data_IF_292004693832
#
_entry.id   IF_292004693832
#
_cell.length_a   1.000
_cell.length_b   1.000
_cell.length_c   1.000
_cell.angle_alpha   90.00
_cell.angle_beta   90.00
_cell.angle_gamma   90.00
#
_symmetry.space_group_name_H-M   'P 1'
#
loop_
_entity.id
_entity.type
_entity.pdbx_description
1 polymer ?
#
# COMPACT_ATOMS: atom_id res chain seq x y z
N UNK A 1 32.11 46.56 12.43
CA UNK A 1 31.76 46.63 11.04
C UNK A 1 31.47 45.14 10.62
N UNK A 2 30.29 44.65 10.51
CA UNK A 2 29.76 43.58 10.36
C UNK A 2 29.50 43.42 8.79
N UNK A 3 29.83 42.05 8.07
CA UNK A 3 29.82 41.78 6.78
C UNK A 3 28.44 42.29 6.05
N UNK A 4 28.71 42.22 4.47
CA UNK A 4 28.09 43.24 3.65
C UNK A 4 27.20 41.68 2.46
N UNK A 5 27.06 40.47 3.33
CA UNK A 5 27.33 39.23 2.89
C UNK A 5 25.27 38.54 2.41
N UNK A 6 24.81 39.19 3.54
CA UNK A 6 23.61 38.29 2.86
C UNK A 6 22.17 38.80 2.27
N UNK A 7 22.59 39.13 1.31
CA UNK A 7 21.96 40.38 0.49
C UNK A 7 21.92 39.01 -0.58
N UNK A 8 23.23 38.55 -1.83
CA UNK A 8 23.58 38.13 -2.64
C UNK A 8 22.82 36.52 -2.59
N UNK A 9 22.23 35.85 -1.27
CA UNK A 9 22.05 34.93 -1.38
C UNK A 9 20.59 34.33 -1.93
N UNK A 10 19.58 35.39 -1.71
CA UNK A 10 18.23 34.99 -2.25
C UNK A 10 17.91 35.74 -3.64
N UNK A 11 18.40 35.99 -4.32
CA UNK A 11 18.45 36.20 -5.99
C UNK A 11 19.24 34.87 -6.33
N UNK A 12 20.03 33.66 -6.09
CA UNK A 12 20.36 32.54 -6.20
C UNK A 12 19.21 31.52 -6.48
N UNK A 13 18.15 32.01 -4.97
CA UNK A 13 17.45 30.90 -5.48
C UNK A 13 15.91 30.74 -6.10
N UNK A 14 15.82 31.99 -6.94
CA UNK A 14 14.44 32.28 -7.43
C UNK A 14 14.71 32.42 -9.32
N UNK A 15 16.31 31.98 -9.66
CA UNK A 15 16.81 31.48 -10.88
C UNK A 15 16.51 30.45 -11.41
N UNK A 16 14.67 30.61 -12.43
CA UNK A 16 14.53 29.01 -12.81
C UNK A 16 15.22 27.94 -13.55
N UNK A 17 15.20 27.15 -12.91
CA UNK A 17 15.67 25.91 -13.60
C UNK A 17 14.76 25.77 -14.94
N UNK A 18 15.81 25.25 -15.91
CA UNK A 18 14.98 25.47 -17.20
C UNK A 18 14.14 23.98 -17.01
N UNK A 19 12.95 24.18 -16.82
CA UNK A 19 11.75 23.13 -17.29
C UNK A 19 11.49 22.51 -18.52
N UNK A 20 11.99 22.56 -19.71
CA UNK A 20 12.00 22.32 -20.74
C UNK A 20 12.49 20.74 -21.32
N UNK A 21 13.76 20.21 -20.65
CA UNK A 21 14.44 18.79 -20.59
C UNK A 21 12.99 17.75 -20.90
N UNK A 22 12.27 17.46 -20.02
CA UNK A 22 11.63 16.56 -19.33
C UNK A 22 10.46 16.06 -20.30
N UNK A 23 10.11 16.78 -21.50
CA UNK A 23 8.88 16.82 -22.42
C UNK A 23 9.46 16.67 -23.75
N UNK A 24 10.22 15.66 -23.86
CA UNK A 24 10.85 15.01 -25.28
C UNK A 24 10.92 13.53 -25.99
N UNK A 25 9.80 13.29 -26.73
CA UNK A 25 9.48 11.91 -26.90
C UNK A 25 10.31 10.52 -27.45
N UNK A 26 11.60 11.20 -27.13
CA UNK A 26 12.39 10.12 -28.04
C UNK A 26 13.46 9.78 -27.84
N UNK A 27 13.55 9.58 -26.10
CA UNK A 27 14.82 8.79 -25.80
C UNK A 27 14.85 7.43 -25.42
N UNK A 28 13.18 6.60 -25.51
CA UNK A 28 13.45 5.60 -25.09
C UNK A 28 13.13 4.01 -26.24
N UNK A 29 14.35 4.53 -27.15
CA UNK A 29 14.27 3.48 -27.62
C UNK A 29 15.02 2.72 -27.39
N UNK A 30 14.07 1.23 -26.86
CA UNK A 30 14.24 0.06 -26.62
C UNK A 30 15.01 -1.57 -27.63
N UNK A 31 15.39 -0.84 -28.62
CA UNK A 31 15.79 -1.64 -29.49
C UNK A 31 17.64 -1.87 -29.66
N UNK A 32 18.48 -1.10 -28.72
CA UNK A 32 19.57 -1.18 -28.59
C UNK A 32 20.69 -1.38 -27.36
N UNK A 33 20.05 -2.04 -26.60
CA UNK A 33 20.62 -3.00 -25.40
C UNK A 33 20.65 -4.56 -25.45
N UNK A 34 21.56 -4.64 -26.59
CA UNK A 34 22.31 -5.93 -26.72
C UNK A 34 23.67 -5.57 -26.48
N UNK A 35 24.30 -6.81 -25.50
CA UNK A 35 25.69 -6.48 -24.91
C UNK A 35 25.91 -5.85 -23.89
N UNK A 36 25.74 -6.44 -22.53
CA UNK A 36 26.19 -6.15 -21.28
C UNK A 36 26.18 -7.16 -20.47
N UNK A 37 27.14 -8.15 -20.63
CA UNK A 37 27.51 -9.50 -19.87
C UNK A 37 28.64 -9.32 -18.70
N UNK A 38 28.45 -8.76 -17.59
CA UNK A 38 29.95 -8.73 -17.04
C UNK A 38 29.64 -9.91 -16.17
N UNK A 39 30.98 -10.93 -16.62
CA UNK A 39 31.30 -11.82 -16.37
C UNK A 39 31.58 -11.76 -14.66
N UNK A 40 31.11 -11.82 -13.90
CA UNK A 40 31.87 -11.79 -12.33
C UNK A 40 32.37 -12.86 -12.18
N UNK A 41 33.44 -13.21 -12.56
CA UNK A 41 34.75 -13.95 -11.52
C UNK A 41 34.52 -14.18 -10.13
N UNK A 42 33.79 -15.33 -10.13
CA UNK A 42 33.58 -15.76 -8.93
C UNK A 42 34.93 -15.87 -7.59
N UNK A 43 35.56 -15.10 -6.76
CA UNK A 43 36.49 -15.63 -6.30
C UNK A 43 36.18 -16.90 -5.40
N UNK A 44 37.33 -18.31 -5.50
CA UNK A 44 37.47 -19.01 -4.97
C UNK A 44 37.81 -19.38 -3.41
N UNK A 45 37.19 -19.65 -2.05
CA UNK A 45 37.80 -18.90 -0.86
C UNK A 45 38.08 -20.32 -0.35
N UNK A 46 38.52 -20.66 0.72
CA UNK A 46 38.97 -22.24 0.86
C UNK A 46 37.76 -22.91 1.47
N UNK A 47 38.29 -24.34 1.14
CA UNK A 47 37.09 -25.53 2.01
C UNK A 47 36.72 -25.61 3.57
N UNK A 48 36.26 -25.40 3.72
CA UNK A 48 35.26 -26.00 4.61
C UNK A 48 34.32 -26.99 4.51
N UNK A 49 34.93 -27.92 5.62
CA UNK A 49 34.24 -29.56 5.09
C UNK A 49 32.95 -29.80 5.10
N UNK A 50 32.43 -30.46 4.02
CA UNK A 50 31.17 -30.80 3.60
C UNK A 50 30.28 -31.26 4.49
N UNK A 51 29.22 -31.19 4.32
CA UNK A 51 28.19 -30.82 5.42
C UNK A 51 27.23 -30.99 4.14
N UNK A 52 26.96 -32.63 3.75
CA UNK A 52 26.45 -33.18 2.37
C UNK A 52 25.05 -33.36 2.96
N UNK A 53 24.30 -31.54 2.76
CA UNK A 53 22.83 -31.91 2.45
C UNK A 53 22.36 -32.38 1.18
N UNK A 54 21.98 -33.78 1.08
CA UNK A 54 21.62 -34.05 -0.18
C UNK A 54 20.09 -33.03 -0.89
N UNK A 55 20.58 -33.16 -2.31
CA UNK A 55 19.95 -32.01 -2.97
C UNK A 55 17.92 -32.20 -3.09
N UNK A 56 17.43 -31.55 -1.82
CA UNK A 56 15.96 -31.33 -2.03
C UNK A 56 15.98 -30.94 -3.62
N UNK A 57 14.85 -31.78 -3.90
CA UNK A 57 14.45 -31.34 -5.34
C UNK A 57 13.63 -29.89 -5.10
N UNK A 58 13.99 -28.93 -5.62
CA UNK A 58 13.15 -27.52 -5.77
C UNK A 58 11.76 -28.25 -6.27
N UNK A 59 10.73 -28.67 -5.99
CA UNK A 59 9.64 -29.02 -6.90
C UNK A 59 9.24 -27.04 -7.49
N UNK A 60 8.71 -27.44 -8.45
CA UNK A 60 8.72 -25.88 -8.98
C UNK A 60 7.53 -25.68 -7.76
N UNK A 61 7.97 -24.16 -7.68
CA UNK A 61 7.04 -23.11 -6.66
C UNK A 61 6.32 -23.09 -8.23
N UNK A 62 4.75 -23.76 -7.92
CA UNK A 62 4.09 -23.35 -8.93
C UNK A 62 3.44 -22.51 -8.97
N UNK A 63 3.98 -21.39 -9.77
CA UNK A 63 3.59 -19.83 -10.22
C UNK A 63 1.96 -19.82 -10.73
N UNK A 64 1.53 -20.38 -10.04
CA UNK A 64 -0.81 -20.18 -10.43
C UNK A 64 -0.59 -18.90 -10.44
N UNK A 65 -0.28 -18.70 -11.64
CA UNK A 65 -0.49 -17.57 -12.28
C UNK A 65 -1.88 -17.97 -13.07
N UNK A 66 -2.98 -17.89 -11.59
CA UNK A 66 -4.71 -18.15 -11.79
C UNK A 66 -4.96 -16.48 -12.89
N UNK A 67 -5.23 -17.04 -13.95
CA UNK A 67 -5.53 -15.85 -15.00
C UNK A 67 -7.09 -15.53 -14.67
N UNK A 68 -7.54 -14.67 -14.14
CA UNK A 68 -8.69 -14.26 -13.17
C UNK A 68 -8.70 -12.86 -13.67
N UNK A 69 -10.21 -12.50 -14.72
CA UNK A 69 -10.42 -11.55 -14.44
C UNK A 69 -9.47 -10.62 -16.24
N UNK A 70 -10.05 -10.89 -16.95
CA UNK A 70 -9.33 -10.07 -18.43
C UNK A 70 -9.08 -8.50 -18.24
N UNK A 71 -9.68 -7.58 -16.94
CA UNK A 71 -9.58 -6.76 -16.26
C UNK A 71 -8.14 -6.22 -16.22
N UNK A 72 -7.14 -5.31 -16.27
CA UNK A 72 -6.42 -4.69 -15.51
C UNK A 72 -7.00 -4.59 -14.09
N UNK A 73 -6.30 -4.87 -12.96
CA UNK A 73 -6.35 -4.65 -11.29
C UNK A 73 -7.15 -3.21 -11.39
N UNK A 74 -6.63 -2.19 -11.84
CA UNK A 74 -6.85 -0.56 -11.37
C UNK A 74 -7.61 -0.35 -12.76
N UNK A 75 -8.19 -1.00 -13.59
CA UNK A 75 -9.37 -0.33 -14.94
C UNK A 75 -10.70 -0.20 -13.94
N UNK A 76 -10.92 -0.99 -12.83
CA UNK A 76 -12.03 -0.89 -11.90
C UNK A 76 -12.03 0.49 -11.26
N UNK A 77 -10.69 1.04 -10.89
CA UNK A 77 -10.84 1.86 -10.17
C UNK A 77 -10.56 3.46 -10.43
N UNK A 78 -11.34 3.50 -12.21
CA UNK A 78 -11.31 4.48 -12.52
C UNK A 78 -10.08 5.23 -13.09
N UNK A 79 -8.66 4.73 -12.94
CA UNK A 79 -7.52 5.47 -12.47
C UNK A 79 -7.37 6.20 -11.26
N UNK A 80 -8.06 6.32 -10.17
CA UNK A 80 -7.39 6.37 -9.00
C UNK A 80 -6.28 5.53 -8.56
N UNK A 81 -5.61 6.19 -7.62
CA UNK A 81 -4.27 5.59 -7.06
C UNK A 81 -4.27 5.44 -5.69
N UNK A 82 -5.14 6.42 -5.08
CA UNK A 82 -5.34 6.60 -3.66
C UNK A 82 -7.02 6.67 -3.22
N UNK A 83 -7.14 6.28 -2.39
CA UNK A 83 -8.28 6.47 -1.21
C UNK A 83 -8.46 7.69 -0.45
N UNK A 84 -9.35 8.67 -0.48
CA UNK A 84 -10.02 9.96 0.62
C UNK A 84 -9.54 9.24 2.16
N UNK A 85 -9.90 8.21 2.29
CA UNK A 85 -9.74 7.27 3.62
C UNK A 85 -8.09 6.66 3.25
N UNK A 86 -7.69 7.13 4.94
CA UNK A 86 -6.20 6.81 5.57
C UNK A 86 -6.31 5.37 5.80
N UNK A 87 -6.34 4.51 4.93
CA UNK A 87 -6.65 2.98 5.64
C UNK A 87 -5.44 2.14 6.08
N UNK A 88 -5.10 2.21 7.12
CA UNK A 88 -4.12 1.27 7.71
C UNK A 88 -4.39 -0.12 7.28
N UNK A 89 -3.43 -1.31 7.06
CA UNK A 89 -3.63 -2.41 6.81
C UNK A 89 -4.07 -3.32 7.58
N UNK A 90 -4.38 -3.55 8.21
CA UNK A 90 -4.55 -3.58 9.91
C UNK A 90 -6.19 -3.44 10.28
N UNK A 91 -6.78 -2.47 9.42
CA UNK A 91 -7.88 -1.80 10.03
C UNK A 91 -8.51 -2.48 9.33
N UNK A 92 -9.73 -2.89 10.42
CA UNK A 92 -10.70 -4.07 10.68
C UNK A 92 -11.94 -3.44 9.70
N UNK A 93 -12.55 -4.40 9.24
CA UNK A 93 -13.67 -3.99 8.25
C UNK A 93 -14.68 -4.88 8.74
N UNK A 94 -16.38 -4.21 8.80
CA UNK A 94 -17.42 -5.10 9.10
C UNK A 94 -18.47 -4.32 8.03
N UNK A 95 -19.52 -5.80 7.59
CA UNK A 95 -20.67 -5.59 6.87
C UNK A 95 -21.74 -4.71 7.42
N UNK A 96 -22.29 -3.28 6.80
CA UNK A 96 -23.02 -2.66 7.34
C UNK A 96 -24.64 -3.64 7.10
N UNK A 97 -26.08 -3.48 7.75
CA UNK A 97 -27.11 -3.95 7.95
C UNK A 97 -27.11 -3.58 5.99
N UNK A 98 -27.06 -2.15 5.70
CA UNK A 98 -27.37 -2.18 3.95
C UNK A 98 -26.56 -2.70 3.03
N UNK A 99 -25.04 -3.32 3.71
CA UNK A 99 -24.53 -4.23 2.90
C UNK A 99 -24.27 -5.79 2.80
N UNK A 100 -25.14 -6.12 3.91
CA UNK A 100 -26.33 -7.56 4.21
C UNK A 100 -27.16 -7.42 2.82
N UNK A 101 -28.01 -6.27 2.97
CA UNK A 101 -29.07 -6.39 1.77
C UNK A 101 -28.45 -6.25 0.58
N UNK A 102 -26.99 -5.37 0.28
CA UNK A 102 -26.72 -5.33 -0.89
C UNK A 102 -27.09 -4.12 -1.69
N UNK A 103 -27.88 -3.29 -0.96
CA UNK A 103 -28.59 -2.17 -0.98
C UNK A 103 -27.75 -1.14 -1.69
N UNK A 104 -27.95 -0.64 -3.04
CA UNK A 104 -26.82 0.45 -3.65
C UNK A 104 -25.10 -0.63 -3.40
N UNK A 105 -25.12 -2.02 -4.12
CA UNK A 105 -23.60 -2.61 -4.44
C UNK A 105 -23.41 -2.25 -5.67
N UNK A 106 -22.55 -2.12 -6.03
CA UNK A 106 -22.07 -1.06 -7.31
C UNK A 106 -20.93 -2.28 -8.44
N UNK A 107 -20.77 -3.05 -7.48
CA UNK A 107 -19.92 -3.91 -8.15
C UNK A 107 -19.75 -5.50 -7.36
N UNK A 108 -19.36 -6.63 -8.61
CA UNK A 108 -18.83 -7.85 -7.89
C UNK A 108 -17.84 -8.18 -6.94
N UNK A 109 -16.84 -7.22 -6.80
CA UNK A 109 -15.94 -6.67 -5.68
C UNK A 109 -16.68 -6.42 -4.83
N UNK A 110 -17.32 -5.41 -4.91
CA UNK A 110 -18.27 -4.53 -3.71
C UNK A 110 -18.85 -5.88 -2.66
N UNK A 111 -19.87 -6.48 -3.68
CA UNK A 111 -20.47 -7.66 -3.03
C UNK A 111 -19.58 -8.98 -2.34
N UNK A 112 -18.32 -8.96 -3.19
CA UNK A 112 -17.81 -10.23 -2.23
C UNK A 112 -17.04 -9.42 -1.27
N UNK A 113 -16.57 -8.15 -0.80
CA UNK A 113 -16.54 -7.55 0.42
C UNK A 113 -17.82 -8.04 1.48
N UNK A 114 -18.59 -7.48 1.26
CA UNK A 114 -19.91 -7.69 1.93
C UNK A 114 -19.82 -8.93 2.29
N UNK A 115 -19.60 -9.69 1.58
CA UNK A 115 -19.77 -11.09 1.97
C UNK A 115 -18.98 -11.65 3.02
N UNK A 116 -17.27 -11.16 2.63
CA UNK A 116 -16.31 -11.64 3.61
C UNK A 116 -16.39 -10.49 4.68
N UNK A 117 -16.80 -9.49 4.48
CA UNK A 117 -16.85 -8.54 6.41
C UNK A 117 -18.24 -9.04 6.72
N UNK A 118 -18.61 -10.05 6.63
CA UNK A 118 -19.85 -10.60 8.09
C UNK A 118 -18.97 -10.63 9.03
N UNK A 119 -18.36 -11.42 9.12
CA UNK A 119 -17.18 -11.68 9.96
C UNK A 119 -15.94 -10.30 9.92
N UNK A 120 -15.78 -9.95 11.12
CA UNK A 120 -14.83 -8.71 10.87
C UNK A 120 -13.51 -9.08 10.35
N UNK A 121 -12.66 -8.73 9.63
CA UNK A 121 -11.77 -8.99 8.63
C UNK A 121 -10.94 -7.88 8.22
N UNK A 122 -9.77 -7.41 8.12
CA UNK A 122 -8.47 -6.76 8.12
C UNK A 122 -8.64 -6.17 6.22
N UNK A 123 -8.38 -5.14 6.15
CA UNK A 123 -8.30 -4.65 4.87
C UNK A 123 -6.99 -5.68 4.04
N UNK A 124 -5.62 -6.24 4.94
CA UNK A 124 -4.77 -6.92 4.31
C UNK A 124 -5.61 -8.18 4.13
N UNK A 125 -6.31 -8.76 4.92
CA UNK A 125 -7.02 -10.28 4.92
C UNK A 125 -7.72 -9.95 3.18
N UNK A 126 -8.66 -8.99 3.25
CA UNK A 126 -9.75 -8.74 2.51
C UNK A 126 -8.93 -8.95 0.94
N UNK A 127 -7.98 -8.41 0.67
CA UNK A 127 -6.62 -8.49 -0.07
C UNK A 127 -6.22 -9.45 -0.48
N UNK A 128 -5.99 -10.37 0.24
CA UNK A 128 -5.18 -11.82 0.32
C UNK A 128 -6.61 -12.45 -0.32
N UNK A 129 -7.80 -12.50 0.80
CA UNK A 129 -8.81 -13.39 -0.41
C UNK A 129 -9.07 -13.33 -1.52
N UNK A 130 -9.46 -11.94 -2.14
CA UNK A 130 -9.62 -11.46 -3.33
C UNK A 130 -8.16 -11.28 -4.53
N UNK A 131 -7.33 -11.71 -3.94
CA UNK A 131 -6.07 -11.72 -4.72
C UNK A 131 -6.45 -10.35 -5.61
N UNK A 132 -6.29 -9.29 -4.77
CA UNK A 132 -6.81 -8.12 -5.68
C UNK A 132 -5.22 -7.46 -4.58
N UNK A 133 -4.29 -6.26 -5.42
CA UNK A 133 -3.52 -5.56 -5.00
C UNK A 133 -4.36 -4.91 -3.91
N UNK A 134 -2.95 -4.68 -2.55
CA UNK A 134 -3.65 -3.96 -1.49
C UNK A 134 -4.29 -2.13 -1.83
N UNK A 135 -3.95 -1.50 -2.40
CA UNK A 135 -4.18 -0.13 -3.21
C UNK A 135 -5.80 -0.08 -3.49
N UNK A 136 -6.09 -1.35 -4.98
CA UNK A 136 -7.28 -1.36 -4.80
C UNK A 136 -8.14 -1.52 -4.00
N UNK A 137 -7.62 -2.56 -2.95
CA UNK A 137 -8.90 -3.13 -2.10
C UNK A 137 -9.29 -1.37 -1.22
N UNK A 138 -8.31 -0.81 -0.81
CA UNK A 138 -8.21 0.38 -0.42
C UNK A 138 -9.53 1.46 -0.51
N UNK A 139 -8.61 1.92 -2.15
CA UNK A 139 -10.09 2.24 -2.76
C UNK A 139 -11.29 2.00 -2.84
N UNK A 140 -11.73 0.76 -3.09
CA UNK A 140 -12.83 -0.11 -2.76
C UNK A 140 -13.85 -0.25 -1.98
N UNK A 141 -12.86 -0.15 -0.55
CA UNK A 141 -13.56 -0.17 0.63
C UNK A 141 -13.49 0.98 1.65
N UNK A 142 -13.07 2.15 0.71
CA UNK A 142 -13.10 3.75 0.62
C UNK A 142 -14.46 3.89 -0.05
N UNK A 143 -14.90 3.60 -1.23
CA UNK A 143 -15.91 3.85 -1.72
C UNK A 143 -17.23 3.26 -1.02
N UNK A 144 -16.84 1.93 -0.55
CA UNK A 144 -18.14 1.48 -0.06
C UNK A 144 -18.47 1.88 1.40
N UNK A 145 -17.48 2.43 2.24
CA UNK A 145 -17.76 3.23 3.27
C UNK A 145 -18.34 4.59 2.74
N UNK A 146 -18.20 5.33 1.95
CA UNK A 146 -18.97 6.71 1.82
C UNK A 146 -20.13 6.09 1.15
N UNK A 147 -20.78 4.99 0.48
CA UNK A 147 -21.44 4.38 0.31
C UNK A 147 -22.85 3.90 1.28
N UNK A 148 -21.61 3.64 2.66
CA UNK A 148 -22.52 2.86 3.90
C UNK A 148 -22.76 1.48 3.36
N UNK A 149 -22.01 0.92 2.87
CA UNK A 149 -22.34 -0.74 2.45
C UNK A 149 -21.28 -1.12 3.87
N UNK A 150 -20.09 -1.05 4.23
CA UNK A 150 -19.26 -1.08 5.38
C UNK A 150 -18.77 -0.03 6.26
N UNK A 151 -18.31 -0.26 7.49
CA UNK A 151 -18.13 0.12 8.74
C UNK A 151 -16.47 -0.40 8.73
N UNK A 152 -15.69 1.07 9.26
CA UNK A 152 -14.23 1.04 8.93
C UNK A 152 -14.17 1.17 10.49
N UNK A 153 -13.50 0.19 11.18
CA UNK A 153 -13.07 0.23 12.58
C UNK A 153 -11.95 1.10 12.79
N UNK A 154 -11.43 2.01 12.82
CA UNK A 154 -10.24 2.78 12.99
C UNK A 154 -9.95 2.60 14.74
N UNK A 155 -8.84 1.77 15.13
CA UNK A 155 -8.04 1.49 16.34
C UNK A 155 -7.39 2.88 16.46
N UNK A 156 -7.83 3.77 16.58
CA UNK A 156 -7.29 5.06 16.54
C UNK A 156 -6.58 5.78 17.93
N UNK A 157 -5.61 5.23 18.83
CA UNK A 157 -5.15 5.97 19.74
C UNK A 157 -4.64 6.75 18.82
N UNK A 158 -4.83 8.20 18.67
CA UNK A 158 -3.79 9.07 17.94
C UNK A 158 -2.90 9.32 18.74
N UNK A 159 -2.15 8.61 19.38
CA UNK A 159 -1.08 9.27 20.10
C UNK A 159 -0.29 10.47 20.09
N UNK A 160 -0.88 11.59 20.73
CA UNK A 160 -0.84 12.89 20.56
C UNK A 160 -2.06 13.89 21.05
N UNK A 161 -3.27 13.15 20.52
CA UNK A 161 -4.28 14.31 20.66
C UNK A 161 -4.91 14.61 21.53
N UNK A 162 -5.23 15.02 22.20
CA UNK A 162 -6.23 15.90 23.19
C UNK A 162 -7.26 14.67 23.75
N UNK A 163 -7.86 13.85 23.04
CA UNK A 163 -8.68 12.66 23.53
C UNK A 163 -8.22 11.87 23.89
N UNK A 164 -7.05 11.76 23.29
CA UNK A 164 -5.98 10.19 24.05
C UNK A 164 -5.74 10.74 25.07
N UNK A 165 -5.51 11.99 25.25
CA UNK A 165 -4.92 12.27 26.93
C UNK A 165 -5.82 12.36 27.78
N UNK A 166 -6.97 12.84 27.33
CA UNK A 166 -8.00 12.62 28.37
C UNK A 166 -8.07 11.35 28.82
N UNK A 167 -8.55 10.42 27.78
CA UNK A 167 -8.80 9.38 27.63
C UNK A 167 -7.30 8.56 29.24
N UNK A 168 -6.26 9.05 28.86
CA UNK A 168 -5.03 8.26 29.62
C UNK A 168 -5.84 8.61 31.30
N UNK A 169 -5.66 9.92 31.37
CA UNK A 169 -6.12 10.93 32.57
C UNK A 169 -6.88 10.13 33.43
N UNK A 170 -7.87 9.97 32.66
CA UNK A 170 -9.28 8.81 33.44
C UNK A 170 -8.65 7.41 33.85
N UNK A 171 -8.24 6.78 33.02
CA UNK A 171 -7.65 5.66 33.14
C UNK A 171 -6.46 5.63 34.48
N UNK A 172 -5.85 6.69 34.57
CA UNK A 172 -4.91 7.00 35.42
C UNK A 172 -5.70 7.13 36.43
N UNK A 173 -6.44 8.60 36.66
CA UNK A 173 -7.69 8.30 37.96
C UNK A 173 -8.30 6.73 38.62
N UNK A 174 -8.80 6.29 37.60
CA UNK A 174 -9.58 4.93 37.64
C UNK A 174 -8.09 3.88 38.00
N UNK A 175 -7.05 3.31 38.06
CA UNK A 175 -6.45 2.74 38.69
C UNK A 175 -5.66 3.50 39.91
N UNK A 176 -5.49 4.89 40.28
CA UNK A 176 -5.43 4.88 41.73
C UNK A 176 -6.51 5.43 42.77
N UNK A 177 -7.80 5.16 42.19
CA UNK A 177 -8.70 4.90 43.00
C UNK A 177 -8.68 3.49 43.83
N UNK A 178 -8.10 2.76 43.48
CA UNK A 178 -8.10 1.10 43.51
C UNK A 178 -6.81 0.88 44.86
#
# INVERSE_FOLDING_TARGET
MRSRDDQDAWETLHRGTDREEFDSPGRFELSRVTGFSPAIAVPVAPETPEVSVPPAQRAPVSRRIQLRSRVRPYARTGGRTRSDHDLAIEALISTSEKGQKYAGVGSVEHRAICDLCIETRSVAEIAAHLRLPLGVVKILVGDMSDAGLVHIHQTGITLGDRSSREFMERVLQGLRAL
#
